data_IF_239232202294
#
_entry.id   IF_239232202294
#
_cell.length_a   1.000
_cell.length_b   1.000
_cell.length_c   1.000
_cell.angle_alpha   90.00
_cell.angle_beta   90.00
_cell.angle_gamma   90.00
#
_symmetry.space_group_name_H-M   'P 1'
#
loop_
_entity.id
_entity.type
_entity.pdbx_description
1 polymer ?
#
# COMPACT_ATOMS: atom_id res chain seq x y z
N UNK A 1 1.46 25.64 -47.37
CA UNK A 1 1.16 26.88 -46.77
C UNK A 1 -0.16 26.94 -46.26
N UNK A 2 -0.53 27.03 -44.79
CA UNK A 2 -1.32 27.58 -44.13
C UNK A 2 -0.97 27.29 -42.33
N UNK A 3 -0.48 28.50 -41.92
CA UNK A 3 -0.70 28.47 -40.99
C UNK A 3 -1.64 28.77 -39.72
N UNK A 4 -1.81 28.73 -38.87
CA UNK A 4 -2.80 28.25 -38.19
C UNK A 4 -2.10 28.24 -36.64
N UNK A 5 -2.16 30.21 -36.33
CA UNK A 5 -1.58 30.11 -34.87
C UNK A 5 -2.53 29.79 -34.11
N UNK A 6 -1.65 29.30 -33.05
CA UNK A 6 -2.26 29.03 -31.42
C UNK A 6 -1.91 29.86 -30.31
N UNK A 7 -3.17 30.77 -29.74
CA UNK A 7 -2.47 31.91 -28.78
C UNK A 7 -2.05 31.13 -27.14
N UNK A 8 -1.60 32.00 -26.64
CA UNK A 8 -0.63 31.15 -25.14
C UNK A 8 -1.81 31.69 -24.47
N UNK A 9 -2.17 30.20 -23.64
CA UNK A 9 -3.30 30.38 -22.68
C UNK A 9 -2.52 30.33 -21.09
N UNK A 10 -2.60 30.99 -20.28
CA UNK A 10 -2.99 31.07 -19.17
C UNK A 10 -1.77 30.29 -18.19
N UNK A 11 -1.37 31.70 -17.59
CA UNK A 11 -0.68 30.86 -16.49
C UNK A 11 -1.51 31.56 -15.13
N UNK A 12 -1.75 29.68 -14.80
CA UNK A 12 -2.33 29.98 -13.69
C UNK A 12 -1.16 30.17 -12.77
N UNK A 13 -1.38 31.28 -11.51
CA UNK A 13 -0.88 31.20 -10.49
C UNK A 13 -1.19 30.12 -9.18
N UNK A 14 -0.28 28.96 -9.33
CA UNK A 14 -0.49 28.67 -8.00
C UNK A 14 -0.76 29.31 -7.02
N UNK A 15 -1.24 29.12 -5.76
CA UNK A 15 -1.38 29.67 -4.28
C UNK A 15 -0.53 28.24 -4.11
N UNK A 16 1.16 29.53 -3.39
CA UNK A 16 2.02 28.98 -3.31
C UNK A 16 1.29 28.63 -1.46
N UNK A 17 1.50 27.12 -1.98
CA UNK A 17 0.81 26.29 -0.53
C UNK A 17 2.28 26.76 0.11
N UNK A 18 1.77 27.21 1.37
CA UNK A 18 3.19 26.95 2.34
C UNK A 18 3.53 25.82 2.87
N UNK A 19 5.41 25.51 2.20
CA UNK A 19 5.46 24.33 2.31
C UNK A 19 5.45 23.48 3.84
N UNK A 20 5.51 22.07 4.11
CA UNK A 20 5.32 21.65 5.14
C UNK A 20 6.35 22.19 6.20
N UNK A 21 7.71 22.91 5.55
CA UNK A 21 9.04 23.17 6.33
C UNK A 21 8.43 24.62 6.99
N UNK A 22 7.88 24.95 6.10
CA UNK A 22 7.30 26.69 6.93
C UNK A 22 6.29 26.85 7.65
N UNK A 23 5.68 25.73 8.06
CA UNK A 23 4.52 25.66 9.10
C UNK A 23 5.72 25.28 9.91
N UNK A 24 5.91 23.77 9.96
CA UNK A 24 6.89 23.39 10.96
C UNK A 24 7.93 24.11 11.83
N UNK A 25 8.52 25.05 11.23
CA UNK A 25 9.63 26.19 11.34
C UNK A 25 8.50 27.08 12.39
N UNK A 26 7.55 28.15 12.04
CA UNK A 26 6.64 28.56 12.85
C UNK A 26 6.17 28.14 13.24
N UNK A 27 5.56 26.55 13.97
CA UNK A 27 5.14 25.96 15.04
C UNK A 27 6.82 26.13 16.27
N UNK A 28 7.55 25.50 15.60
CA UNK A 28 9.36 25.75 16.32
C UNK A 28 9.44 27.09 16.79
N UNK A 29 9.18 28.08 16.12
CA UNK A 29 9.39 29.79 16.73
C UNK A 29 8.06 29.69 18.02
N UNK A 30 7.04 29.34 17.50
CA UNK A 30 6.38 29.70 18.62
C UNK A 30 6.13 28.97 19.73
N UNK A 31 6.50 27.67 19.98
CA UNK A 31 7.31 26.89 21.07
C UNK A 31 8.10 27.49 21.44
N UNK A 32 9.19 27.87 20.99
CA UNK A 32 10.29 28.32 21.49
C UNK A 32 10.29 29.48 22.39
N UNK A 33 9.18 30.97 21.83
CA UNK A 33 9.22 32.13 22.02
C UNK A 33 8.17 31.86 23.38
N UNK A 34 7.13 30.94 23.45
CA UNK A 34 5.83 30.57 24.63
C UNK A 34 7.36 30.07 25.54
N UNK A 35 7.87 29.43 25.52
CA UNK A 35 9.30 28.43 26.22
C UNK A 35 10.27 29.52 27.06
N UNK A 36 10.69 30.27 26.10
CA UNK A 36 11.19 31.10 26.97
C UNK A 36 10.84 32.83 27.58
N UNK A 37 9.23 32.78 27.59
CA UNK A 37 8.75 34.10 28.15
C UNK A 37 7.85 33.35 29.20
N UNK A 38 7.87 31.97 28.91
CA UNK A 38 7.35 31.36 30.40
C UNK A 38 8.51 30.79 31.72
N UNK A 39 9.76 30.40 30.78
CA UNK A 39 10.74 30.37 31.79
C UNK A 39 11.43 32.15 32.35
N UNK A 40 11.50 33.30 31.54
CA UNK A 40 11.94 34.23 32.28
C UNK A 40 10.88 35.04 32.54
N UNK A 41 9.81 35.08 32.42
CA UNK A 41 9.03 36.06 33.00
C UNK A 41 8.09 35.05 34.50
N UNK A 42 8.46 34.33 34.74
CA UNK A 42 7.63 33.22 35.61
C UNK A 42 8.76 32.92 37.07
N UNK A 43 9.86 33.11 36.63
CA UNK A 43 10.27 32.35 37.69
C UNK A 43 10.56 30.95 37.90
N UNK A 44 10.14 30.42 36.93
CA UNK A 44 9.80 28.87 37.52
C UNK A 44 10.70 28.21 37.65
N UNK A 45 10.63 26.88 38.10
CA UNK A 45 12.10 25.45 38.45
C UNK A 45 11.52 25.29 37.13
N UNK A 46 12.84 24.80 36.47
CA UNK A 46 13.27 24.05 34.86
C UNK A 46 12.71 22.57 35.45
N UNK A 47 12.17 22.03 36.37
CA UNK A 47 11.39 20.57 36.25
C UNK A 47 9.74 20.94 35.77
N UNK A 48 9.80 22.21 35.87
CA UNK A 48 7.95 22.46 35.67
C UNK A 48 7.84 22.99 34.57
N UNK A 49 8.94 23.97 33.49
CA UNK A 49 8.78 24.08 32.34
C UNK A 49 9.10 23.17 31.53
N UNK A 50 9.89 21.95 31.91
CA UNK A 50 10.16 21.16 31.38
C UNK A 50 8.52 19.91 31.26
N UNK A 51 7.92 19.98 32.33
CA UNK A 51 7.03 18.72 32.21
C UNK A 51 5.81 19.76 31.25
N UNK A 52 6.08 21.26 31.25
CA UNK A 52 4.66 22.09 30.05
C UNK A 52 5.38 21.82 28.88
N UNK A 53 6.10 21.87 28.73
CA UNK A 53 6.38 21.43 27.68
C UNK A 53 6.26 20.04 26.63
N UNK A 54 6.62 19.20 27.48
CA UNK A 54 6.20 17.81 27.39
C UNK A 54 4.77 17.86 27.16
N UNK A 55 4.09 18.30 28.17
CA UNK A 55 2.51 18.52 27.97
C UNK A 55 2.19 19.16 26.96
N UNK A 56 2.44 20.36 26.08
CA UNK A 56 2.39 20.98 25.00
C UNK A 56 2.82 20.20 23.65
N UNK A 57 3.83 19.59 23.90
CA UNK A 57 4.17 18.42 22.72
C UNK A 57 3.37 17.97 22.78
N UNK A 58 2.80 16.83 23.66
CA UNK A 58 1.89 16.12 23.67
C UNK A 58 0.85 16.54 23.07
N UNK A 59 -0.04 17.37 23.85
CA UNK A 59 -1.37 18.29 23.65
C UNK A 59 -1.30 18.53 21.82
N UNK A 60 -0.27 19.09 21.32
CA UNK A 60 0.00 19.20 19.68
C UNK A 60 0.28 17.88 19.04
N UNK A 61 0.26 16.88 19.49
CA UNK A 61 0.75 15.93 18.90
C UNK A 61 -1.01 14.99 18.96
N UNK A 62 -1.47 15.36 19.67
CA UNK A 62 -2.53 14.90 19.96
C UNK A 62 -3.93 15.52 18.95
N UNK A 63 -3.50 16.80 19.02
CA UNK A 63 -4.22 17.56 18.12
C UNK A 63 -4.00 18.08 16.72
N UNK A 64 -2.60 17.85 16.60
CA UNK A 64 -2.69 17.52 14.91
C UNK A 64 -3.38 16.28 14.37
N UNK A 65 -4.05 16.69 14.02
CA UNK A 65 -5.24 15.43 13.42
C UNK A 65 -4.17 14.85 11.85
N UNK A 66 -4.06 13.75 12.35
CA UNK A 66 -3.28 12.83 11.10
C UNK A 66 -4.35 13.36 10.15
N UNK A 67 -4.18 14.48 8.98
CA UNK A 67 -4.48 14.79 7.90
C UNK A 67 -3.97 14.23 6.39
N UNK A 68 -4.37 12.72 6.36
CA UNK A 68 -4.44 12.25 5.28
C UNK A 68 -5.00 12.82 4.49
N UNK A 69 -4.18 13.40 3.56
CA UNK A 69 -4.41 14.43 1.94
C UNK A 69 -5.68 13.96 1.54
N UNK A 70 -6.58 13.78 1.73
CA UNK A 70 -7.69 13.41 0.89
C UNK A 70 -7.89 14.29 -0.53
N UNK A 71 -7.17 13.86 -1.06
CA UNK A 71 -7.42 14.51 -2.78
C UNK A 71 -8.36 13.88 -3.49
N UNK A 72 -9.44 14.63 -3.94
CA UNK A 72 -11.00 14.22 -4.24
C UNK A 72 -10.71 13.53 -4.97
N UNK A 73 -11.50 12.24 -5.27
CA UNK A 73 -12.97 12.59 -5.49
C UNK A 73 -14.01 11.40 -5.26
N UNK A 74 -15.15 11.02 -4.64
CA UNK A 74 -16.06 10.52 -3.79
C UNK A 74 -15.83 10.39 -2.26
N UNK A 75 -16.43 11.33 -1.68
CA UNK A 75 -17.06 10.98 -0.22
C UNK A 75 -18.00 10.27 -0.37
N UNK A 76 -17.80 8.40 -0.37
CA UNK A 76 -18.87 7.54 0.12
C UNK A 76 -18.22 6.37 0.92
N UNK A 77 -18.67 5.55 1.97
CA UNK A 77 -17.99 4.16 2.16
C UNK A 77 -16.70 4.53 2.84
N UNK A 78 -16.91 4.42 3.93
CA UNK A 78 -15.32 3.80 5.01
C UNK A 78 -15.86 2.44 5.01
N UNK A 79 -14.65 1.48 5.65
CA UNK A 79 -14.63 0.11 5.54
C UNK A 79 -15.54 -0.33 6.35
N UNK A 80 -16.65 -1.03 5.63
CA UNK A 80 -17.67 -1.72 7.14
C UNK A 80 -16.57 -2.87 7.78
N UNK A 81 -17.08 -3.21 9.28
CA UNK A 81 -16.93 -4.65 9.48
C UNK A 81 -17.09 -5.80 8.88
N UNK A 82 -18.13 -5.54 8.52
CA UNK A 82 -18.63 -6.57 7.29
C UNK A 82 -17.40 -6.97 5.99
N UNK A 83 -16.87 -5.58 5.34
CA UNK A 83 -15.83 -6.02 4.38
C UNK A 83 -14.81 -6.32 4.71
N UNK A 84 -13.94 -5.94 6.45
CA UNK A 84 -13.12 -6.70 6.88
C UNK A 84 -12.65 -7.53 7.01
N UNK A 85 -13.79 -8.18 7.82
CA UNK A 85 -14.42 -9.67 7.77
C UNK A 85 -14.02 -10.46 6.08
N UNK A 86 -14.85 -9.56 5.63
CA UNK A 86 -14.83 -10.77 4.24
C UNK A 86 -13.41 -11.04 3.18
N UNK A 87 -12.61 -9.31 3.59
CA UNK A 87 -11.44 -9.75 3.45
C UNK A 87 -10.35 -10.48 3.77
N UNK A 88 -10.71 -10.49 5.34
CA UNK A 88 -9.58 -11.03 6.21
C UNK A 88 -9.79 -12.61 5.95
N UNK A 89 -10.97 -12.83 6.11
CA UNK A 89 -11.19 -14.42 5.21
C UNK A 89 -10.79 -14.78 3.86
N UNK A 90 -11.12 -13.80 2.75
CA UNK A 90 -10.14 -14.21 1.29
C UNK A 90 -9.41 -14.57 0.99
N UNK A 91 -8.37 -13.28 2.21
CA UNK A 91 -7.08 -13.63 2.40
C UNK A 91 -6.36 -15.13 3.10
N UNK A 92 -7.11 -15.44 4.01
CA UNK A 92 -7.14 -16.63 4.51
C UNK A 92 -7.31 -17.58 3.74
N UNK A 93 -8.25 -17.70 3.15
CA UNK A 93 -8.35 -18.99 2.07
C UNK A 93 -7.50 -18.53 0.84
N UNK A 94 -7.25 -17.86 0.28
CA UNK A 94 -5.82 -17.56 -0.71
C UNK A 94 -4.47 -18.28 0.36
N UNK A 95 -4.46 -17.90 1.30
CA UNK A 95 -3.17 -18.28 1.75
C UNK A 95 -3.11 -19.50 2.04
N UNK A 96 -3.91 -20.51 2.24
CA UNK A 96 -4.12 -21.69 2.71
C UNK A 96 -4.18 -22.58 0.94
N UNK A 97 -4.86 -21.45 0.32
CA UNK A 97 -4.91 -22.59 -1.38
C UNK A 97 -3.19 -22.19 -2.17
N UNK A 98 -2.35 -21.39 -1.72
CA UNK A 98 -1.43 -21.00 -1.92
C UNK A 98 -0.24 -22.62 -1.53
N UNK A 99 -0.73 -22.55 0.04
CA UNK A 99 0.04 -23.15 0.90
C UNK A 99 -0.02 -25.01 0.01
N UNK A 100 -1.35 -25.22 -0.16
CA UNK A 100 -1.48 -26.70 -0.56
C UNK A 100 -1.13 -26.82 -2.21
N UNK A 101 -0.85 -25.75 -3.13
CA UNK A 101 -0.29 -25.62 -4.32
C UNK A 101 1.57 -25.99 -4.41
N UNK A 102 1.69 -25.14 -3.44
CA UNK A 102 3.22 -25.65 -2.25
C UNK A 102 3.25 -26.77 -2.35
N UNK A 103 2.59 -27.71 -1.82
CA UNK A 103 2.96 -29.20 -1.71
C UNK A 103 2.68 -29.78 -2.77
N UNK A 104 2.35 -29.18 -3.80
CA UNK A 104 1.91 -29.90 -4.60
C UNK A 104 2.99 -29.59 -5.76
N UNK A 105 3.63 -28.46 -6.43
CA UNK A 105 4.61 -27.99 -6.98
C UNK A 105 5.79 -28.82 -6.48
N UNK A 106 6.90 -28.65 -7.43
CA UNK A 106 8.37 -29.02 -7.24
C UNK A 106 9.99 -27.97 -7.77
N UNK A 107 10.20 -28.70 -6.50
CA UNK A 107 11.87 -27.75 -6.91
C UNK A 107 11.13 -25.92 -6.43
N UNK A 108 11.38 -25.09 -7.08
CA UNK A 108 11.52 -23.35 -7.16
C UNK A 108 10.48 -23.23 -7.03
N UNK A 109 9.59 -23.69 -7.71
CA UNK A 109 7.75 -23.12 -7.72
C UNK A 109 7.28 -23.39 -6.35
N UNK A 110 7.64 -24.48 -5.86
CA UNK A 110 7.20 -24.95 -4.02
C UNK A 110 7.77 -23.93 -2.87
N UNK A 111 8.97 -23.45 -3.50
CA UNK A 111 9.57 -22.42 -2.62
C UNK A 111 8.64 -21.07 -3.14
N UNK A 112 8.57 -21.00 -3.96
CA UNK A 112 7.83 -19.35 -4.72
C UNK A 112 6.35 -19.55 -3.93
N UNK A 113 5.50 -20.39 -3.95
CA UNK A 113 3.92 -20.69 -3.55
C UNK A 113 4.08 -20.62 -1.97
N UNK A 114 4.96 -21.20 -1.31
CA UNK A 114 5.01 -20.96 0.14
C UNK A 114 5.36 -19.47 0.50
N UNK A 115 6.38 -18.93 -0.14
CA UNK A 115 6.79 -17.38 0.27
C UNK A 115 5.35 -16.41 -0.15
N UNK A 116 4.83 -16.73 -1.30
CA UNK A 116 3.57 -16.45 -1.66
C UNK A 116 2.47 -16.51 -0.63
N UNK A 117 2.14 -17.62 -0.19
CA UNK A 117 1.36 -18.08 1.42
C UNK A 117 1.60 -17.01 2.38
N UNK A 118 3.13 -17.50 2.65
CA UNK A 118 3.31 -16.43 4.01
C UNK A 118 3.28 -14.77 3.56
N UNK A 119 4.00 -14.51 2.25
CA UNK A 119 3.51 -12.79 2.09
C UNK A 119 1.96 -12.40 2.12
N UNK A 120 0.97 -13.42 1.67
CA UNK A 120 -0.60 -12.92 1.64
C UNK A 120 -1.20 -13.43 3.35
N UNK A 121 -0.16 -13.98 4.39
CA UNK A 121 -0.51 -14.36 5.98
C UNK A 121 0.07 -12.92 6.31
N UNK A 122 1.05 -12.05 5.81
CA UNK A 122 1.25 -10.67 6.17
C UNK A 122 0.62 -9.60 6.13
N UNK A 123 0.10 -9.41 4.90
CA UNK A 123 -0.48 -8.75 4.55
C UNK A 123 -1.92 -8.78 5.01
N UNK A 124 -2.72 -10.02 5.61
CA UNK A 124 -3.69 -10.40 6.07
C UNK A 124 -3.10 -9.61 7.80
N UNK A 125 -2.62 -9.81 7.97
CA UNK A 125 -2.05 -9.43 10.02
C UNK A 125 -2.26 -7.97 10.27
N UNK A 126 -1.33 -7.39 8.60
CA UNK A 126 -1.38 -6.27 8.49
C UNK A 126 -2.97 -5.13 8.59
N UNK A 127 -3.77 -5.93 8.01
CA UNK A 127 -5.11 -5.51 8.04
C UNK A 127 -6.07 -5.71 9.38
N UNK A 128 -5.86 -6.55 9.70
CA UNK A 128 -5.99 -6.87 11.46
C UNK A 128 -5.64 -5.93 12.11
N UNK A 129 -4.63 -4.87 12.01
CA UNK A 129 -3.95 -3.85 12.67
C UNK A 129 -4.37 -2.95 12.59
N UNK A 130 -4.52 -2.60 11.09
CA UNK A 130 -4.86 -1.32 10.81
C UNK A 130 -5.71 -1.46 9.37
N UNK A 131 -7.18 -1.82 9.29
CA UNK A 131 -8.34 -1.99 9.17
C UNK A 131 -8.72 -0.68 7.80
N UNK A 132 -8.32 0.48 8.03
CA UNK A 132 -8.49 1.70 7.27
C UNK A 132 -7.75 1.17 5.87
N UNK A 133 -6.47 0.92 6.14
CA UNK A 133 -5.67 0.17 4.91
C UNK A 133 -6.43 -0.71 4.03
N UNK A 134 -7.24 -1.63 4.39
CA UNK A 134 -8.24 -2.08 3.55
C UNK A 134 -8.83 -1.43 2.11
N UNK A 135 -9.15 0.12 2.21
CA UNK A 135 -9.51 0.68 1.13
C UNK A 135 -8.63 0.58 -0.19
N UNK A 136 -7.35 0.32 0.02
CA UNK A 136 -6.32 0.55 -0.87
C UNK A 136 -6.12 -0.87 -1.16
N UNK A 137 -6.14 -1.87 -0.71
CA UNK A 137 -5.72 -3.28 -1.03
C UNK A 137 -7.49 -3.72 -1.63
N UNK A 138 -8.36 -3.27 -1.93
CA UNK A 138 -9.40 -3.38 -2.38
C UNK A 138 -9.50 -3.87 -3.88
N UNK A 139 -8.49 -3.29 -4.61
CA UNK A 139 -9.04 -3.88 -6.02
C UNK A 139 -7.69 -4.76 -6.01
N UNK A 140 -7.16 -5.08 -5.18
CA UNK A 140 -6.04 -6.01 -5.54
C UNK A 140 -6.66 -7.37 -5.02
N UNK A 141 -7.29 -7.54 -3.72
CA UNK A 141 -8.42 -8.43 -3.17
C UNK A 141 -9.26 -8.88 -4.09
N UNK A 142 -10.25 -8.11 -4.99
CA UNK A 142 -11.12 -8.14 -5.60
C UNK A 142 -10.91 -8.44 -6.70
N UNK A 143 -9.95 -8.02 -7.44
CA UNK A 143 -9.35 -8.36 -8.97
C UNK A 143 -8.21 -9.26 -8.73
N UNK A 144 -6.79 -8.77 -8.24
CA UNK A 144 -5.84 -9.53 -8.70
C UNK A 144 -5.14 -10.75 -8.07
N UNK A 145 -5.95 -10.72 -6.82
CA UNK A 145 -5.76 -11.80 -5.99
C UNK A 145 -6.64 -13.29 -6.57
N UNK A 146 -7.40 -13.52 -7.14
CA UNK A 146 -8.50 -14.55 -7.59
C UNK A 146 -7.55 -14.83 -9.01
N UNK A 147 -7.12 -14.15 -10.18
CA UNK A 147 -6.67 -14.20 -10.89
C UNK A 147 -5.49 -14.78 -10.61
N UNK A 148 -4.40 -14.16 -9.45
CA UNK A 148 -3.22 -14.68 -9.05
C UNK A 148 -3.31 -16.25 -8.79
N UNK A 149 -4.27 -16.82 -8.01
CA UNK A 149 -4.76 -17.77 -7.59
C UNK A 149 -5.29 -19.17 -8.52
N UNK A 150 -5.84 -18.26 -9.62
CA UNK A 150 -6.21 -19.10 -10.81
C UNK A 150 -5.19 -19.43 -11.70
N UNK A 151 -4.57 -18.62 -12.30
CA UNK A 151 -3.27 -18.84 -12.75
C UNK A 151 -2.06 -19.78 -12.16
N UNK A 152 -2.13 -19.43 -10.95
CA UNK A 152 -1.58 -20.58 -10.32
C UNK A 152 -1.66 -21.87 -10.27
N UNK A 153 -3.05 -22.40 -10.05
CA UNK A 153 -3.55 -23.57 -10.24
C UNK A 153 -3.63 -24.36 -11.35
N UNK A 154 -3.48 -23.09 -12.47
CA UNK A 154 -3.96 -23.77 -13.44
C UNK A 154 -2.15 -23.86 -14.34
N UNK A 155 -1.54 -23.31 -13.82
CA UNK A 155 0.02 -23.93 -13.68
C UNK A 155 0.13 -25.41 -12.55
N UNK A 156 0.10 -25.52 -11.77
CA UNK A 156 0.29 -26.47 -11.00
C UNK A 156 -0.56 -27.88 -11.92
N UNK A 157 -1.47 -27.77 -12.08
CA UNK A 157 -2.39 -28.73 -13.09
C UNK A 157 -2.04 -28.38 -14.22
N UNK A 158 -1.02 -27.56 -15.25
CA UNK A 158 -0.76 -28.23 -16.33
C UNK A 158 0.97 -28.83 -16.07
N UNK A 159 1.62 -28.53 -15.15
CA UNK A 159 2.83 -28.79 -14.74
C UNK A 159 2.61 -30.61 -14.29
N UNK A 160 1.73 -31.01 -13.41
CA UNK A 160 0.90 -32.50 -13.02
C UNK A 160 0.83 -33.25 -14.49
N UNK A 161 0.84 -32.71 -15.66
CA UNK A 161 0.32 -33.53 -16.91
C UNK A 161 1.79 -34.00 -17.30
N UNK A 162 1.70 -35.01 -17.84
CA UNK A 162 2.94 -35.55 -18.50
C UNK A 162 3.40 -35.18 -19.88
N UNK A 163 2.08 -34.46 -20.55
CA UNK A 163 2.99 -34.05 -21.76
C UNK A 163 3.24 -32.81 -21.95
N UNK A 164 3.14 -31.71 -21.08
CA UNK A 164 3.37 -30.66 -20.72
C UNK A 164 4.62 -29.86 -21.42
N UNK A 165 4.77 -29.68 -22.36
CA UNK A 165 5.92 -29.40 -23.18
C UNK A 165 6.89 -28.54 -22.22
N UNK A 166 8.08 -29.10 -21.62
CA UNK A 166 8.92 -28.33 -20.68
C UNK A 166 9.32 -27.13 -21.09
N UNK A 167 9.51 -26.63 -22.12
CA UNK A 167 9.50 -24.98 -22.80
C UNK A 167 8.65 -24.18 -22.35
N UNK A 168 7.02 -24.59 -22.53
CA UNK A 168 5.82 -23.85 -21.97
C UNK A 168 6.04 -23.78 -20.50
N UNK A 169 6.39 -25.21 -20.21
CA UNK A 169 6.31 -24.44 -18.56
C UNK A 169 7.03 -23.95 -17.77
N UNK A 170 8.53 -24.07 -18.51
CA UNK A 170 9.20 -23.12 -17.74
C UNK A 170 8.76 -21.58 -17.99
N UNK A 171 8.21 -21.32 -18.93
CA UNK A 171 7.86 -20.01 -19.10
C UNK A 171 6.45 -19.81 -18.56
N UNK A 172 5.50 -20.46 -18.36
CA UNK A 172 4.79 -20.09 -17.27
C UNK A 172 4.96 -20.04 -15.85
N UNK A 173 6.08 -20.87 -15.17
CA UNK A 173 6.43 -21.05 -14.29
C UNK A 173 7.22 -19.95 -13.81
N UNK A 174 7.98 -19.00 -14.82
CA UNK A 174 8.33 -17.80 -14.96
C UNK A 174 7.71 -16.89 -14.67
N UNK A 175 6.34 -16.64 -14.89
CA UNK A 175 5.33 -15.80 -15.16
C UNK A 175 4.35 -16.42 -13.64
N UNK A 176 4.41 -17.09 -12.68
CA UNK A 176 3.73 -17.54 -11.60
C UNK A 176 5.09 -17.03 -10.46
N UNK A 177 6.23 -17.20 -10.62
CA UNK A 177 7.16 -16.95 -9.81
C UNK A 177 7.55 -14.93 -9.66
N UNK A 178 7.09 -14.46 -10.72
CA UNK A 178 6.98 -13.33 -10.85
C UNK A 178 6.08 -12.48 -10.25
N UNK A 179 4.88 -13.74 -9.81
CA UNK A 179 4.35 -13.19 -8.66
C UNK A 179 4.68 -12.42 -7.22
N UNK A 180 5.83 -13.25 -6.75
CA UNK A 180 6.45 -12.82 -5.24
C UNK A 180 6.75 -11.87 -5.45
N UNK A 181 7.94 -11.23 -6.25
CA UNK A 181 8.32 -9.73 -6.04
C UNK A 181 6.89 -8.05 -6.35
N UNK A 182 6.44 -9.24 -6.66
CA UNK A 182 4.77 -7.90 -6.76
C UNK A 182 3.74 -8.07 -5.25
N UNK A 183 3.60 -9.42 -4.71
CA UNK A 183 3.55 -9.01 -3.24
C UNK A 183 4.35 -8.95 -2.52
N UNK A 184 5.48 -9.11 -2.25
CA UNK A 184 6.64 -8.52 -1.87
C UNK A 184 6.42 -6.67 -1.82
N UNK A 185 6.09 -6.03 -3.16
CA UNK A 185 6.05 -4.45 -3.33
C UNK A 185 4.79 -4.08 -2.67
N UNK A 186 3.66 -5.08 -2.81
CA UNK A 186 2.29 -5.01 -1.74
C UNK A 186 2.37 -5.15 -0.15
N UNK A 187 3.25 -6.16 0.00
CA UNK A 187 3.72 -5.90 1.39
C UNK A 187 4.21 -4.75 2.14
N UNK A 188 5.36 -4.63 1.49
CA UNK A 188 5.98 -3.25 2.05
C UNK A 188 4.91 -2.09 1.62
N UNK A 189 4.46 -1.62 0.73
CA UNK A 189 3.63 -0.81 0.66
C UNK A 189 2.32 -1.08 1.62
N UNK A 190 2.25 -1.97 2.04
CA UNK A 190 1.13 -2.36 3.55
C UNK A 190 1.91 -1.27 4.82
N UNK A 191 3.03 -1.85 4.89
CA UNK A 191 3.92 -1.70 5.94
C UNK A 191 4.24 -0.11 6.22
N UNK A 192 4.83 0.48 4.99
CA UNK A 192 5.28 2.09 4.40
C UNK A 192 3.54 2.96 4.32
N UNK A 193 2.60 2.20 4.30
CA UNK A 193 1.93 3.48 4.10
C UNK A 193 1.77 3.84 3.20
N UNK A 194 2.66 3.81 2.07
CA UNK A 194 2.58 4.49 0.55
C UNK A 194 1.33 4.05 -0.32
N UNK A 195 0.61 5.09 -0.24
CA UNK A 195 -0.43 4.93 -1.24
C UNK A 195 -0.19 5.19 -2.86
N UNK A 196 0.65 5.92 -3.09
CA UNK A 196 0.92 5.78 -4.16
C UNK A 196 1.88 4.81 -4.79
N UNK A 197 2.34 3.99 -4.15
CA UNK A 197 3.42 2.89 -4.53
C UNK A 197 2.26 1.69 -4.77
N UNK A 198 1.56 1.60 -3.90
CA UNK A 198 0.74 0.43 -3.48
C UNK A 198 -0.38 0.39 -5.06
N UNK A 199 -1.11 1.92 -5.64
CA UNK A 199 -2.04 1.94 -6.48
C UNK A 199 -0.55 1.69 -7.73
N UNK A 200 0.04 2.15 -7.92
CA UNK A 200 1.45 1.98 -8.98
C UNK A 200 1.95 0.31 -9.11
N UNK A 201 1.78 -0.57 -8.08
CA UNK A 201 2.08 -1.63 -8.06
C UNK A 201 0.89 -2.64 -8.08
N UNK A 202 -0.21 -2.29 -7.98
CA UNK A 202 -1.36 -2.82 -8.02
C UNK A 202 -1.76 -2.44 -9.74
N UNK A 203 -1.69 -1.57 -10.89
CA UNK A 203 -1.64 -1.48 -11.87
C UNK A 203 -0.62 -2.37 -12.45
N UNK A 204 0.92 -2.10 -12.46
CA UNK A 204 1.95 -2.94 -12.90
C UNK A 204 1.49 -4.32 -12.42
N UNK A 205 1.32 -5.07 -11.49
CA UNK A 205 0.57 -6.12 -11.42
C UNK A 205 -0.55 -6.49 -12.27
N UNK A 206 -1.60 -5.71 -12.72
CA UNK A 206 -2.60 -5.88 -13.48
C UNK A 206 -2.41 -5.96 -14.73
N UNK A 207 -0.97 -4.65 -15.26
CA UNK A 207 -0.70 -4.68 -16.89
C UNK A 207 -0.29 -6.34 -17.11
N UNK A 208 1.02 -7.28 -15.88
CA UNK A 208 1.46 -8.17 -16.08
C UNK A 208 0.66 -9.14 -16.44
N UNK A 209 -0.76 -9.13 -15.22
CA UNK A 209 -1.50 -10.48 -15.64
C UNK A 209 -2.53 -10.07 -17.19
N UNK A 210 -2.73 -9.02 -17.56
CA UNK A 210 -3.31 -8.75 -18.95
C UNK A 210 -2.64 -8.49 -20.43
N UNK A 211 -1.43 -8.35 -20.01
CA UNK A 211 -0.64 -9.19 -20.71
C UNK A 211 -0.17 -10.29 -20.92
N UNK A 212 -0.76 -10.96 -20.14
CA UNK A 212 -0.47 -12.71 -20.07
C UNK A 212 -1.60 -13.13 -20.46
N UNK A 213 -2.54 -12.11 -20.45
CA UNK A 213 -4.26 -12.84 -20.57
C UNK A 213 -4.47 -12.89 -21.78
N UNK A 214 -3.98 -11.69 -22.85
CA UNK A 214 -4.14 -11.63 -24.36
C UNK A 214 -3.53 -12.53 -25.11
N UNK A 215 -3.94 -13.84 -25.96
CA UNK A 215 -4.31 -13.76 -27.06
C UNK A 215 -4.75 -15.69 -27.63
N UNK A 216 -5.69 -15.99 -28.27
CA UNK A 216 -5.71 -16.97 -28.27
C UNK A 216 -4.62 -17.37 -29.44
#
# INVERSE_FOLDING_TARGET
MASAGRAPGGGGREPAGLSRTTAAALAGVAASAAFLGLYLGAGLAWWAALGLGAAVYAGAVLVIPHRRQAFGIARAEGVTEADLRAALAQLAEAQERMARLAERAQGDDASAFRRMADLLGRIRDHHKSDPDDLRLSRRFLRSYLPRMLDSSEAYVDLAARADAGAGRLAVVGGRVRGFVPALERIERACVENDMTALEVEVEVLGEQIAARGGRP
#
